data_IF_106326350740
#
_entry.id   IF_106326350740
#
_cell.length_a   1.000
_cell.length_b   1.000
_cell.length_c   1.000
_cell.angle_alpha   90.00
_cell.angle_beta   90.00
_cell.angle_gamma   90.00
#
_symmetry.space_group_name_H-M   'P 1'
#
loop_
_entity.id
_entity.type
_entity.pdbx_description
1 polymer ?
#
# COMPACT_ATOMS: atom_id res chain seq x y z
N UNK A 1 14.30 17.51 -7.55
CA UNK A 1 13.20 16.63 -7.22
C UNK A 1 13.60 15.54 -5.87
N UNK A 2 13.06 16.04 -5.02
CA UNK A 2 13.65 14.96 -3.63
C UNK A 2 12.15 13.90 -3.68
N UNK A 3 13.09 12.40 -3.28
CA UNK A 3 12.50 11.18 -3.29
C UNK A 3 12.61 10.14 -2.26
N UNK A 4 11.07 10.11 -1.52
CA UNK A 4 11.80 9.12 -0.62
C UNK A 4 11.05 7.50 -1.08
N UNK A 5 11.82 6.60 -0.92
CA UNK A 5 11.79 5.16 -0.81
C UNK A 5 11.12 4.94 0.61
N UNK A 6 9.37 4.44 0.42
CA UNK A 6 9.79 3.55 1.39
C UNK A 6 9.63 1.92 1.15
N UNK A 7 10.55 0.85 1.88
CA UNK A 7 10.95 -0.29 1.35
C UNK A 7 10.13 -1.10 2.40
N UNK A 8 9.75 -2.36 2.28
CA UNK A 8 9.51 -3.60 3.17
C UNK A 8 10.03 -4.88 2.79
N UNK A 9 10.55 -5.10 3.64
CA UNK A 9 11.84 -6.64 3.99
C UNK A 9 11.58 -7.49 4.51
N UNK A 10 12.22 -8.54 4.43
CA UNK A 10 11.69 -9.59 5.11
C UNK A 10 13.29 -10.76 5.43
N UNK A 11 13.94 -10.36 4.10
CA UNK A 11 14.84 -11.33 3.56
C UNK A 11 15.67 -10.94 2.53
N UNK A 12 16.77 -11.90 2.47
CA UNK A 12 17.64 -11.45 1.45
C UNK A 12 18.30 -9.95 1.41
N UNK A 13 19.30 -9.24 2.83
CA UNK A 13 19.36 -8.22 2.53
C UNK A 13 20.64 -7.74 1.58
N UNK A 14 21.32 -8.70 1.19
CA UNK A 14 22.00 -8.06 -0.46
C UNK A 14 21.65 -7.95 -1.02
N UNK A 15 19.83 -8.44 -1.88
CA UNK A 15 19.10 -7.78 -2.60
C UNK A 15 18.74 -6.69 -2.24
N UNK A 16 18.37 -6.19 -1.01
CA UNK A 16 18.01 -4.63 -0.83
C UNK A 16 18.71 -3.99 -0.84
N UNK A 17 20.60 -4.56 -0.39
CA UNK A 17 21.11 -3.55 -0.76
C UNK A 17 21.67 -3.16 -2.35
N UNK A 18 21.61 -4.15 -2.95
CA UNK A 18 21.36 -3.73 -4.42
C UNK A 18 20.36 -3.24 -4.97
N UNK A 19 19.08 -3.25 -4.62
CA UNK A 19 17.78 -2.38 -4.57
C UNK A 19 18.76 -0.65 -4.44
N UNK A 20 19.06 -0.49 -3.17
CA UNK A 20 19.59 0.63 -2.98
C UNK A 20 20.33 1.41 -3.63
N UNK A 21 21.40 0.68 -3.49
CA UNK A 21 22.82 1.09 -4.72
C UNK A 21 22.03 1.30 -5.69
N UNK A 22 20.99 1.05 -6.72
CA UNK A 22 20.98 1.07 -7.75
C UNK A 22 19.98 2.74 -8.03
N UNK A 23 19.35 2.70 -6.95
CA UNK A 23 18.32 4.04 -6.60
C UNK A 23 18.87 5.40 -6.72
N UNK A 24 18.49 6.10 -6.63
CA UNK A 24 19.05 7.83 -6.33
C UNK A 24 19.60 8.32 -4.86
N UNK A 25 20.93 8.16 -5.23
CA UNK A 25 21.97 8.30 -4.45
C UNK A 25 21.82 9.70 -3.29
N UNK A 26 20.63 10.24 -4.08
CA UNK A 26 20.21 11.94 -3.47
C UNK A 26 18.76 11.23 -2.74
N UNK A 27 18.39 10.49 -2.58
CA UNK A 27 17.19 9.72 -1.74
C UNK A 27 16.90 9.49 -0.85
N UNK A 28 15.78 9.35 -0.25
CA UNK A 28 15.56 9.21 1.25
C UNK A 28 15.42 7.51 1.52
N UNK A 29 15.63 6.41 1.94
CA UNK A 29 15.27 5.42 2.31
C UNK A 29 14.69 4.53 3.55
N UNK A 30 13.42 4.67 3.98
CA UNK A 30 12.88 4.42 5.21
C UNK A 30 12.32 3.03 4.55
N UNK A 31 12.91 2.05 5.74
CA UNK A 31 12.90 1.06 5.46
C UNK A 31 11.98 -0.10 6.68
N UNK A 32 10.92 -0.27 6.64
CA UNK A 32 10.36 -1.53 7.72
C UNK A 32 11.06 -2.97 7.36
N UNK A 33 11.82 -3.94 8.32
CA UNK A 33 11.94 -4.92 8.40
C UNK A 33 11.11 -5.67 9.28
N UNK A 34 10.44 -7.15 8.59
CA UNK A 34 9.39 -7.12 9.26
C UNK A 34 9.97 -8.05 10.51
N UNK A 35 9.42 -7.86 11.75
CA UNK A 35 9.79 -8.09 13.18
C UNK A 35 10.55 -9.58 13.44
N UNK A 36 9.87 -10.92 12.89
CA UNK A 36 10.54 -11.91 12.79
C UNK A 36 11.60 -12.45 12.00
N UNK A 37 12.20 -11.27 11.48
CA UNK A 37 13.43 -10.93 10.57
C UNK A 37 14.77 -10.71 11.46
N UNK A 38 15.73 -10.75 11.78
CA UNK A 38 16.76 -10.32 12.48
C UNK A 38 17.30 -9.19 11.70
N UNK A 39 17.00 -7.89 12.38
CA UNK A 39 17.18 -7.02 11.73
C UNK A 39 19.13 -6.41 11.39
N UNK A 40 19.49 -7.17 12.36
CA UNK A 40 21.18 -6.84 11.95
C UNK A 40 21.66 -7.39 11.35
N UNK A 41 20.90 -8.40 10.22
CA UNK A 41 21.07 -8.91 9.15
C UNK A 41 21.06 -7.74 7.81
N UNK A 42 20.59 -6.76 8.10
CA UNK A 42 19.99 -5.60 7.39
C UNK A 42 21.25 -4.44 7.47
N UNK A 43 20.92 -4.15 9.01
CA UNK A 43 22.07 -2.89 9.30
C UNK A 43 23.13 -2.82 9.32
N UNK A 44 23.16 -4.32 9.44
CA UNK A 44 25.21 -4.48 9.31
C UNK A 44 25.54 -4.48 7.48
N UNK A 45 24.65 -4.58 6.90
CA UNK A 45 25.09 -4.88 5.27
C UNK A 45 24.44 -3.08 4.65
N UNK A 46 23.78 -2.86 5.26
CA UNK A 46 23.07 -1.23 4.60
C UNK A 46 23.15 -0.36 5.72
N UNK A 47 24.02 1.11 5.56
CA UNK A 47 24.66 1.92 5.89
C UNK A 47 24.73 2.99 4.91
N UNK A 48 24.28 4.43 5.52
CA UNK A 48 24.35 5.67 4.83
C UNK A 48 23.48 6.51 5.59
N UNK A 49 23.61 8.01 5.56
CA UNK A 49 22.81 8.75 5.96
C UNK A 49 21.50 9.45 6.12
N UNK A 50 20.97 8.47 4.69
CA UNK A 50 19.97 8.82 3.93
C UNK A 50 19.08 7.38 4.14
N UNK A 51 19.71 6.37 5.13
CA UNK A 51 19.29 5.10 5.31
C UNK A 51 18.11 5.47 6.80
N UNK A 52 16.68 5.21 6.98
CA UNK A 52 16.05 5.06 7.95
C UNK A 52 15.75 3.93 8.07
N UNK A 53 16.02 2.66 9.14
CA UNK A 53 15.73 1.83 9.63
C UNK A 53 14.46 2.27 10.49
N UNK A 54 13.17 1.93 10.25
CA UNK A 54 11.82 2.39 11.30
C UNK A 54 11.78 1.38 12.93
N UNK A 55 11.55 2.01 13.48
CA UNK A 55 11.57 1.30 15.25
C UNK A 55 10.51 0.05 15.17
N UNK A 56 9.20 0.89 14.77
CA UNK A 56 7.78 0.16 14.72
C UNK A 56 7.84 -0.87 13.94
N UNK A 57 8.44 -2.12 14.06
CA UNK A 57 8.13 -3.49 13.22
C UNK A 57 6.99 -4.09 13.27
N UNK A 58 6.31 -4.62 12.93
CA UNK A 58 5.31 -5.49 12.73
C UNK A 58 5.40 -6.78 12.56
N UNK A 59 4.74 -7.82 13.05
CA UNK A 59 4.98 -9.37 12.54
C UNK A 59 4.13 -9.53 11.40
N UNK A 60 4.89 -9.10 10.04
CA UNK A 60 3.76 -9.24 9.00
C UNK A 60 2.94 -10.17 8.65
N UNK A 61 1.71 -10.54 8.73
CA UNK A 61 0.90 -11.49 7.86
C UNK A 61 -0.01 -11.19 6.71
N UNK A 62 0.12 -11.38 5.67
CA UNK A 62 -0.31 -11.44 4.38
C UNK A 62 -1.60 -11.51 4.48
N UNK A 63 -1.89 -10.25 3.87
CA UNK A 63 -3.64 -10.23 3.48
C UNK A 63 -4.52 -9.64 4.52
N UNK A 64 -3.50 -9.36 5.68
CA UNK A 64 -4.54 -8.70 7.15
C UNK A 64 -3.99 -7.63 7.25
N UNK A 65 -4.93 -6.55 7.96
CA UNK A 65 -4.38 -5.21 8.30
C UNK A 65 -3.13 -4.91 8.80
N UNK A 66 -2.13 -5.53 9.13
CA UNK A 66 -0.61 -5.35 9.74
C UNK A 66 -0.29 -5.04 8.50
N UNK A 67 -0.34 -5.81 7.19
CA UNK A 67 0.29 -4.66 5.75
C UNK A 67 -0.27 -3.21 5.94
N UNK A 68 -1.24 -2.73 6.07
CA UNK A 68 -1.43 -1.91 6.36
C UNK A 68 -0.41 -1.17 7.14
N UNK A 69 -0.66 -1.40 8.55
CA UNK A 69 0.45 -0.83 9.74
C UNK A 69 1.87 0.01 9.68
N UNK A 70 2.38 -1.18 8.40
CA UNK A 70 3.71 -1.02 8.29
C UNK A 70 3.63 0.33 6.95
N UNK A 71 2.56 0.02 6.09
CA UNK A 71 2.57 0.74 5.06
C UNK A 71 2.64 2.36 5.73
N UNK A 72 1.31 2.55 7.13
CA UNK A 72 1.41 3.51 7.45
C UNK A 72 2.50 4.11 8.70
N UNK A 73 3.45 3.25 9.05
CA UNK A 73 4.40 3.68 10.10
C UNK A 73 5.60 4.06 9.31
N UNK A 74 5.81 3.56 7.90
CA UNK A 74 6.68 3.96 6.74
C UNK A 74 5.96 5.20 6.03
N UNK A 75 5.00 5.88 6.08
CA UNK A 75 4.68 6.38 5.38
C UNK A 75 4.22 8.18 6.32
N UNK A 76 4.12 7.44 8.26
CA UNK A 76 4.19 9.00 9.34
C UNK A 76 5.85 9.21 9.09
N UNK A 77 6.70 8.43 9.24
CA UNK A 77 8.28 8.35 9.12
C UNK A 77 8.65 9.01 7.99
N UNK A 78 8.27 9.37 6.79
CA UNK A 78 8.85 9.82 5.69
C UNK A 78 8.22 11.33 5.70
N UNK A 79 6.69 11.77 6.39
CA UNK A 79 5.75 12.95 6.06
C UNK A 79 6.50 13.82 7.32
N UNK A 80 7.21 13.12 8.07
CA UNK A 80 7.11 13.42 9.53
C UNK A 80 8.77 13.61 9.44
N UNK A 81 9.39 13.66 8.08
CA UNK A 81 10.75 14.47 8.03
C UNK A 81 11.18 15.47 7.75
N UNK A 82 12.41 16.09 7.71
CA UNK A 82 12.34 17.51 8.20
C UNK A 82 12.28 18.07 6.54
N UNK A 83 12.57 17.03 5.42
CA UNK A 83 12.45 17.76 4.28
C UNK A 83 11.22 17.16 3.29
N UNK A 84 10.83 18.43 2.54
CA UNK A 84 9.81 17.85 1.71
C UNK A 84 9.90 16.70 0.87
N UNK A 85 9.15 15.60 0.47
CA UNK A 85 9.27 14.47 -1.07
C UNK A 85 8.30 15.32 -2.50
N UNK A 86 9.02 15.29 -3.04
CA UNK A 86 8.10 15.78 -4.65
C UNK A 86 7.62 14.15 -4.76
N UNK A 87 8.11 12.78 -4.59
CA UNK A 87 7.62 11.76 -4.77
C UNK A 87 7.87 10.57 -3.47
N UNK A 88 6.49 10.12 -3.38
CA UNK A 88 7.61 9.08 -2.31
C UNK A 88 7.11 7.26 -3.23
N UNK A 89 7.71 6.74 -2.49
CA UNK A 89 7.26 5.49 -3.51
C UNK A 89 7.17 4.25 -2.44
N UNK A 90 6.48 3.49 -2.46
CA UNK A 90 6.47 2.17 -1.74
C UNK A 90 6.89 0.95 -2.73
N UNK A 91 7.73 0.17 -2.19
CA UNK A 91 8.56 -0.69 -2.73
C UNK A 91 9.06 -1.90 -1.56
N UNK A 92 8.68 -3.18 -2.53
CA UNK A 92 9.16 -4.77 -1.71
C UNK A 92 11.06 -4.15 -1.87
N UNK A 93 11.42 -4.94 -1.00
CA UNK A 93 13.14 -5.20 -0.74
C UNK A 93 13.48 -6.40 -2.03
N UNK A 94 12.54 -7.09 -2.69
CA UNK A 94 12.68 -7.69 -3.44
C UNK A 94 12.90 -7.48 -4.92
N UNK A 95 12.54 -5.92 -4.95
CA UNK A 95 12.15 -5.00 -6.12
C UNK A 95 13.66 -4.44 -6.93
N UNK A 96 13.84 -4.39 -8.33
CA UNK A 96 14.75 -3.64 -8.77
C UNK A 96 14.45 -2.81 -9.81
N UNK A 97 15.41 -1.75 -10.20
CA UNK A 97 14.73 -0.73 -11.05
C UNK A 97 15.23 -1.37 -12.58
N UNK A 98 14.02 -1.10 -12.98
CA UNK A 98 14.37 -1.13 -14.57
C UNK A 98 15.15 -0.11 -15.60
N UNK A 99 15.03 1.15 -14.97
CA UNK A 99 15.51 2.06 -15.71
C UNK A 99 16.42 2.64 -14.74
N UNK A 100 17.18 3.88 -15.87
CA UNK A 100 18.15 4.81 -14.97
C UNK A 100 17.71 5.79 -14.10
N UNK A 101 18.46 6.21 -13.07
CA UNK A 101 17.90 7.11 -12.44
C UNK A 101 17.56 8.53 -13.33
N UNK A 102 18.03 8.96 -13.95
CA UNK A 102 17.65 9.84 -15.16
C UNK A 102 16.20 9.84 -15.99
N UNK A 103 15.87 8.98 -16.12
CA UNK A 103 15.06 8.27 -17.06
C UNK A 103 14.02 8.22 -15.62
N UNK A 104 13.92 7.83 -14.91
CA UNK A 104 12.64 8.23 -13.82
C UNK A 104 12.86 9.23 -13.29
N UNK A 105 13.59 10.08 -13.01
CA UNK A 105 13.66 11.55 -13.22
C UNK A 105 12.95 12.36 -13.92
N UNK A 106 13.30 11.93 -15.14
CA UNK A 106 12.41 12.51 -16.61
C UNK A 106 11.48 12.16 -16.36
N UNK A 107 10.97 10.93 -16.54
CA UNK A 107 9.51 10.22 -16.27
C UNK A 107 8.30 11.29 -15.10
N UNK A 108 9.18 11.15 -14.00
CA UNK A 108 8.55 11.91 -12.66
C UNK A 108 8.19 13.00 -12.91
N UNK A 109 9.04 14.11 -13.71
CA UNK A 109 8.88 15.46 -14.05
C UNK A 109 7.53 15.55 -14.93
N UNK A 110 7.45 14.23 -15.88
CA UNK A 110 6.57 14.78 -16.92
C UNK A 110 5.12 14.57 -16.49
N UNK A 111 5.17 14.12 -15.39
CA UNK A 111 3.91 13.97 -14.52
C UNK A 111 3.00 14.57 -13.87
N UNK A 112 3.70 15.53 -13.80
CA UNK A 112 3.41 17.04 -12.88
C UNK A 112 2.81 16.22 -11.80
N UNK A 113 1.76 16.91 -11.46
CA UNK A 113 0.73 16.60 -10.30
C UNK A 113 0.06 15.23 -10.31
N UNK A 114 0.19 14.45 -11.17
CA UNK A 114 -0.51 12.75 -11.75
C UNK A 114 0.08 12.03 -10.33
N UNK A 115 -0.71 11.20 -9.76
CA UNK A 115 -0.67 9.99 -8.81
C UNK A 115 -0.34 8.71 -9.70
N UNK A 116 0.63 7.80 -9.17
CA UNK A 116 0.49 6.45 -9.88
C UNK A 116 0.08 5.87 -8.89
N UNK A 117 -0.94 5.73 -9.04
CA UNK A 117 -2.10 4.86 -8.15
C UNK A 117 -2.90 4.55 -8.96
N UNK A 118 -3.28 3.34 -9.08
CA UNK A 118 -4.53 2.83 -9.44
C UNK A 118 -5.02 2.35 -9.06
N UNK A 119 -6.43 2.29 -9.67
CA UNK A 119 -7.69 1.35 -8.66
C UNK A 119 -9.01 1.20 -9.67
N UNK A 120 -9.28 -0.17 -9.32
CA UNK A 120 -10.76 -0.60 -10.17
C UNK A 120 -11.67 -0.30 -8.91
N UNK A 121 -12.83 0.30 -9.42
CA UNK A 121 -14.36 0.63 -8.44
C UNK A 121 -14.66 -1.10 -8.27
N UNK A 122 -14.41 -1.56 -6.90
CA UNK A 122 -14.69 -3.13 -6.78
C UNK A 122 -16.55 -2.93 -6.61
N UNK A 123 -17.17 -1.95 -7.26
CA UNK A 123 -18.82 -2.11 -7.30
C UNK A 123 -19.09 -1.78 -8.43
N UNK A 124 -18.71 -1.93 -9.31
CA UNK A 124 -18.64 -2.48 -10.81
C UNK A 124 -18.52 -3.68 -11.30
N UNK A 125 -20.07 -3.55 -12.41
CA UNK A 125 -20.04 -5.48 -13.07
C UNK A 125 -18.79 -5.26 -13.50
N UNK A 126 -18.75 -6.64 -13.71
CA UNK A 126 -17.24 -7.53 -14.14
C UNK A 126 -16.45 -8.39 -13.11
N UNK A 127 -16.35 -8.26 -11.71
CA UNK A 127 -16.11 -9.31 -10.65
C UNK A 127 -16.87 -10.79 -10.96
N UNK A 128 -16.45 -11.44 -11.12
CA UNK A 128 -16.54 -12.81 -10.90
C UNK A 128 -17.03 -13.04 -9.27
N UNK A 129 -18.16 -14.21 -9.50
CA UNK A 129 -18.88 -14.53 -8.44
C UNK A 129 -17.49 -14.96 -6.90
N UNK A 130 -16.61 -15.72 -7.48
CA UNK A 130 -15.15 -15.95 -6.43
C UNK A 130 -14.65 -14.31 -5.98
N UNK A 131 -14.50 -13.91 -7.20
CA UNK A 131 -13.39 -12.32 -7.03
C UNK A 131 -14.18 -11.61 -5.74
N UNK A 132 -15.92 -11.52 -5.87
CA UNK A 132 -17.09 -10.97 -4.93
C UNK A 132 -17.01 -11.12 -3.97
N UNK A 133 -17.32 -12.49 -3.48
CA UNK A 133 -17.22 -12.92 -2.29
C UNK A 133 -15.86 -13.01 -2.03
N UNK A 134 -14.47 -12.78 -1.95
CA UNK A 134 -13.21 -13.03 -1.36
C UNK A 134 -13.07 -11.16 -0.71
N UNK A 135 -13.80 -10.41 -1.35
CA UNK A 135 -13.81 -9.44 -0.83
C UNK A 135 -15.08 -8.87 0.41
N UNK A 136 -16.17 -9.44 0.03
CA UNK A 136 -17.26 -9.23 0.48
C UNK A 136 -17.48 -10.49 2.18
N UNK A 137 -16.59 -11.28 1.77
CA UNK A 137 -16.81 -12.03 3.41
C UNK A 137 -15.63 -11.95 4.02
N UNK A 138 -16.18 -10.92 5.36
CA UNK A 138 -15.17 -10.85 6.44
C UNK A 138 -14.35 -11.58 6.60
N UNK A 139 -12.79 -11.57 6.63
CA UNK A 139 -11.64 -12.23 7.46
C UNK A 139 -11.00 -11.29 8.56
N UNK A 140 -11.56 -12.18 9.57
CA UNK A 140 -11.35 -11.53 10.71
C UNK A 140 -9.48 -11.93 11.03
N UNK A 141 -8.60 -10.96 11.71
CA UNK A 141 -6.94 -11.31 11.72
C UNK A 141 -6.79 -12.97 12.37
N UNK A 142 -6.50 -13.91 12.83
CA UNK A 142 -6.32 -14.60 13.34
C UNK A 142 -4.81 -15.60 13.11
N UNK A 143 -3.86 -15.26 14.04
CA UNK A 143 -2.54 -16.19 13.93
C UNK A 143 -2.92 -17.84 13.70
N UNK A 144 -4.10 -17.91 13.93
CA UNK A 144 -4.42 -19.69 13.90
C UNK A 144 -4.78 -19.60 12.82
N UNK A 145 -4.40 -20.29 11.57
CA UNK A 145 -5.15 -20.56 10.43
C UNK A 145 -6.54 -21.35 10.68
N UNK A 146 -6.50 -22.20 11.34
CA UNK A 146 -7.67 -23.42 11.46
C UNK A 146 -8.96 -22.41 11.69
N UNK A 147 -8.73 -21.72 12.92
CA UNK A 147 -9.80 -20.77 13.45
C UNK A 147 -10.07 -19.44 12.20
N UNK A 148 -9.26 -18.89 11.46
CA UNK A 148 -9.56 -18.10 10.58
C UNK A 148 -10.41 -18.32 9.71
N UNK A 149 -10.36 -19.88 9.52
CA UNK A 149 -11.04 -20.74 8.39
C UNK A 149 -12.38 -21.10 9.04
N UNK A 150 -12.41 -21.83 9.60
CA UNK A 150 -13.68 -21.84 10.67
C UNK A 150 -14.62 -20.41 10.84
N UNK A 151 -14.15 -19.53 10.72
CA UNK A 151 -15.10 -18.20 11.36
C UNK A 151 -15.02 -17.29 10.07
N UNK A 152 -14.42 -18.29 8.72
CA UNK A 152 -14.82 -17.25 7.60
C UNK A 152 -16.09 -18.53 7.37
N UNK A 153 -15.55 -19.61 7.17
CA UNK A 153 -16.97 -20.62 7.25
C UNK A 153 -18.16 -20.37 7.62
N UNK A 154 -18.32 -20.35 9.13
CA UNK A 154 -19.16 -19.64 9.86
C UNK A 154 -19.80 -18.39 9.31
N UNK A 155 -19.34 -17.35 9.28
CA UNK A 155 -19.29 -15.65 8.77
C UNK A 155 -20.63 -16.17 7.40
N UNK A 156 -19.83 -16.91 6.34
CA UNK A 156 -20.37 -17.56 4.93
C UNK A 156 -21.80 -17.94 5.32
N UNK A 157 -21.59 -19.06 5.91
CA UNK A 157 -23.01 -20.07 6.34
C UNK A 157 -24.31 -19.30 6.81
N UNK A 158 -23.69 -18.02 8.09
CA UNK A 158 -24.62 -16.56 8.42
C UNK A 158 -24.56 -15.44 7.65
N UNK A 159 -23.89 -15.57 6.44
CA UNK A 159 -24.70 -14.97 5.16
C UNK A 159 -24.07 -13.45 5.56
N UNK A 160 -23.28 -13.08 6.74
CA UNK A 160 -22.39 -11.84 7.06
C UNK A 160 -21.62 -11.53 6.02
N UNK A 161 -21.83 -10.65 5.28
CA UNK A 161 -21.04 -10.34 3.90
C UNK A 161 -21.00 -8.73 4.57
N UNK A 162 -19.96 -8.03 4.12
CA UNK A 162 -19.26 -6.77 3.87
C UNK A 162 -19.93 -5.85 2.41
N UNK A 163 -20.40 -5.03 2.47
CA UNK A 163 -20.86 -4.00 1.27
C UNK A 163 -19.31 -3.72 0.41
N UNK A 164 -19.63 -3.45 -0.64
CA UNK A 164 -18.23 -2.85 -1.60
C UNK A 164 -18.23 -1.35 -1.68
N UNK A 165 -19.81 -1.08 -1.01
CA UNK A 165 -19.37 0.72 -0.45
C UNK A 165 -19.48 0.51 1.27
N UNK A 166 -19.43 2.12 2.11
CA UNK A 166 -19.38 2.38 3.33
C UNK A 166 -19.47 3.88 3.73
N UNK A 167 -20.20 4.24 4.54
CA UNK A 167 -20.53 5.85 5.00
C UNK A 167 -19.06 6.29 5.31
N UNK A 168 -18.47 6.94 5.15
CA UNK A 168 -17.44 8.08 5.84
C UNK A 168 -17.91 9.40 6.33
N UNK A 169 -18.02 10.13 7.08
CA UNK A 169 -18.36 11.39 7.17
C UNK A 169 -19.87 11.78 6.06
N UNK A 170 -20.68 10.57 6.48
CA UNK A 170 -21.90 10.57 6.01
C UNK A 170 -21.97 11.17 4.34
N UNK A 171 -20.95 10.60 3.74
CA UNK A 171 -20.51 10.29 2.36
C UNK A 171 -20.35 8.88 1.65
N UNK A 172 -20.72 8.38 0.86
CA UNK A 172 -20.86 6.78 0.51
C UNK A 172 -19.67 6.54 -0.28
N UNK A 173 -18.93 5.81 0.25
CA UNK A 173 -17.47 5.38 -0.75
C UNK A 173 -17.49 4.43 -0.66
N UNK A 174 -16.86 3.86 -2.11
CA UNK A 174 -16.93 2.36 -3.11
C UNK A 174 -15.77 2.31 -2.26
N UNK A 175 -15.38 1.05 -2.40
CA UNK A 175 -14.08 -0.20 -2.22
C UNK A 175 -13.14 0.29 -3.35
N UNK A 176 -11.91 0.34 -3.81
CA UNK A 176 -11.32 0.22 -5.03
C UNK A 176 -9.92 -0.62 -4.66
N UNK A 177 -9.88 -1.33 -5.68
CA UNK A 177 -8.76 -2.28 -5.87
C UNK A 177 -7.64 -1.87 -6.63
N UNK A 178 -6.20 -2.09 -5.99
CA UNK A 178 -5.15 -1.70 -7.11
C UNK A 178 -4.07 -2.52 -6.49
N UNK A 179 -2.95 -2.49 -7.06
CA UNK A 179 -1.40 -2.63 -6.67
C UNK A 179 -1.04 -2.41 -5.44
N UNK A 180 -0.24 -3.08 -4.12
CA UNK A 180 0.13 -2.38 -3.15
C UNK A 180 1.57 -1.52 -3.77
N UNK A 181 1.87 -2.02 -4.49
CA UNK A 181 2.52 -0.87 -4.94
C UNK A 181 2.85 0.63 -6.07
N UNK A 182 2.96 1.88 -5.43
CA UNK A 182 2.35 2.82 -5.90
C UNK A 182 3.49 4.04 -5.62
N UNK A 183 4.08 5.13 -6.46
CA UNK A 183 4.36 6.39 -6.22
C UNK A 183 3.11 7.44 -6.36
N UNK A 184 3.37 8.36 -4.71
CA UNK A 184 2.26 9.32 -4.98
C UNK A 184 3.48 10.63 -4.49
N UNK A 185 2.42 11.75 -4.32
CA UNK A 185 2.80 13.06 -3.73
C UNK A 185 2.72 12.86 -2.59
N UNK A 186 3.77 14.07 -1.63
CA UNK A 186 3.56 14.04 -0.32
C UNK A 186 2.23 14.45 0.69
N UNK A 187 1.49 15.68 -0.39
CA UNK A 187 0.28 15.96 -0.34
C UNK A 187 -0.61 15.01 -0.32
N UNK A 188 -0.92 13.63 -1.05
CA UNK A 188 -1.35 12.39 -1.07
C UNK A 188 -1.64 11.42 0.23
N UNK A 189 -0.21 11.78 0.68
CA UNK A 189 0.44 10.61 1.59
C UNK A 189 -0.04 11.28 3.08
N UNK A 190 -0.18 12.70 3.10
CA UNK A 190 -0.53 13.58 4.25
C UNK A 190 -2.24 12.82 4.35
N UNK A 191 -2.42 13.25 2.85
CA UNK A 191 -4.32 13.15 2.89
C UNK A 191 -4.27 11.51 3.67
N UNK A 192 -3.47 10.28 3.44
CA UNK A 192 -3.73 9.21 3.76
C UNK A 192 -4.12 9.01 4.92
N UNK A 193 -2.36 9.16 5.61
CA UNK A 193 -2.63 9.48 7.21
C UNK A 193 -3.68 10.34 7.78
N UNK A 194 -3.81 11.50 7.28
CA UNK A 194 -4.67 12.23 8.16
C UNK A 194 -5.99 11.47 8.12
N UNK A 195 -6.77 10.82 6.77
CA UNK A 195 -7.86 9.80 6.42
C UNK A 195 -7.72 8.82 7.58
N UNK A 196 -6.83 7.96 7.48
CA UNK A 196 -6.76 6.64 8.56
C UNK A 196 -6.65 6.98 9.60
N UNK A 197 -5.78 8.04 9.99
CA UNK A 197 -5.63 8.45 11.80
C UNK A 197 -6.92 9.07 12.38
N UNK A 198 -8.13 9.79 11.43
CA UNK A 198 -8.55 10.28 11.90
C UNK A 198 -10.39 10.16 11.87
N UNK A 199 -10.80 9.01 10.64
CA UNK A 199 -11.40 8.75 10.51
C UNK A 199 -12.04 6.83 10.95
N UNK A 200 -12.70 6.44 11.25
CA UNK A 200 -12.59 5.42 12.20
C UNK A 200 -13.32 4.24 11.43
N UNK A 201 -14.26 4.90 10.57
CA UNK A 201 -14.96 4.60 9.59
C UNK A 201 -14.25 3.22 8.84
N UNK A 202 -13.20 4.20 8.15
CA UNK A 202 -12.22 3.57 7.49
C UNK A 202 -11.70 2.64 8.06
N UNK A 203 -11.01 2.47 9.82
CA UNK A 203 -10.32 1.65 9.94
C UNK A 203 -11.22 0.31 10.13
N UNK A 204 -12.45 0.44 11.04
CA UNK A 204 -13.45 -0.52 11.22
C UNK A 204 -14.24 -1.36 9.84
N UNK A 205 -14.07 -0.47 8.58
CA UNK A 205 -14.20 -1.58 7.67
C UNK A 205 -12.98 -2.37 6.89
N UNK A 206 -11.56 -1.91 7.50
CA UNK A 206 -10.94 -2.50 6.78
C UNK A 206 -9.95 -3.66 7.80
N UNK A 207 -10.71 -3.47 9.44
CA UNK A 207 -10.58 -4.57 10.33
C UNK A 207 -9.77 -5.70 9.81
N UNK A 208 -11.65 -6.14 9.02
CA UNK A 208 -11.36 -7.54 8.73
C UNK A 208 -11.21 -7.92 6.99
N UNK A 209 -10.91 -7.04 6.36
CA UNK A 209 -10.98 -7.11 5.02
C UNK A 209 -9.87 -8.02 4.48
N UNK A 210 -10.16 -8.58 3.68
CA UNK A 210 -8.95 -8.99 2.84
C UNK A 210 -7.97 -8.71 1.18
N UNK A 211 -6.70 -8.31 1.69
CA UNK A 211 -5.66 -7.74 0.86
C UNK A 211 -5.94 -6.54 1.13
N UNK A 212 -6.33 -5.80 2.41
CA UNK A 212 -5.92 -4.33 2.53
C UNK A 212 -5.31 -2.95 2.21
N UNK A 213 -4.09 -3.87 1.92
CA UNK A 213 -3.08 -3.41 1.68
C UNK A 213 -2.99 -3.10 0.23
N UNK A 214 -3.92 -3.66 -0.37
CA UNK A 214 -3.70 -3.32 -1.88
C UNK A 214 -5.41 -2.24 -2.45
N UNK A 215 -6.22 -2.02 -1.26
CA UNK A 215 -7.74 -1.55 -1.64
C UNK A 215 -7.37 -0.15 -0.42
N UNK A 216 -7.03 -0.02 0.83
CA UNK A 216 -7.36 0.72 1.76
C UNK A 216 -6.61 2.44 1.06
N UNK A 217 -5.54 2.58 0.35
CA UNK A 217 -5.05 3.38 0.05
C UNK A 217 -5.77 4.06 -1.49
N UNK A 218 -5.75 3.15 -2.47
CA UNK A 218 -6.79 3.27 -3.25
C UNK A 218 -7.94 3.89 -2.96
N UNK A 219 -8.65 3.51 -2.23
CA UNK A 219 -10.22 3.48 -1.71
C UNK A 219 -10.20 5.12 -0.53
N UNK A 220 -9.23 5.68 -0.29
CA UNK A 220 -9.16 6.80 0.46
C UNK A 220 -9.19 7.96 -0.88
N UNK A 221 -7.96 7.44 -1.55
CA UNK A 221 -7.50 8.66 -2.88
C UNK A 221 -8.47 8.70 -4.05
N UNK A 222 -9.00 7.42 -4.51
CA UNK A 222 -9.99 7.63 -5.15
C UNK A 222 -11.61 7.90 -4.90
N UNK A 223 -11.74 7.75 -3.26
CA UNK A 223 -13.07 8.66 -2.70
C UNK A 223 -13.02 10.15 -2.65
N UNK A 224 -11.36 10.77 -2.45
CA UNK A 224 -10.93 11.66 -2.55
C UNK A 224 -11.23 12.75 -3.85
N UNK A 225 -11.81 14.51 -3.49
CA UNK A 225 -12.80 15.04 -4.36
C UNK A 225 -11.33 15.47 -5.02
N UNK A 226 -10.17 16.31 -4.28
CA UNK A 226 -9.09 16.61 -4.56
C UNK A 226 -8.21 15.76 -5.55
N UNK A 227 -8.20 14.32 -5.12
CA UNK A 227 -6.95 13.42 -5.62
C UNK A 227 -7.59 12.30 -6.64
N UNK A 228 -8.93 12.41 -6.64
CA UNK A 228 -9.37 10.97 -7.58
C UNK A 228 -9.33 11.72 -8.96
N UNK A 229 -9.10 12.34 -9.62
CA UNK A 229 -8.39 13.12 -10.75
C UNK A 229 -7.03 13.16 -11.18
N UNK A 230 -6.15 12.76 -10.03
CA UNK A 230 -5.10 12.96 -10.45
C UNK A 230 -4.22 11.31 -10.38
N UNK A 231 -5.17 10.19 -9.91
CA UNK A 231 -4.80 9.07 -9.75
C UNK A 231 -5.40 8.29 -11.21
N UNK A 232 -4.91 6.80 -11.74
CA UNK A 232 -4.83 6.49 -12.46
C UNK A 232 -6.86 5.89 -12.48
N UNK A 233 -8.03 6.19 -12.81
CA UNK A 233 -8.77 5.17 -12.75
C UNK A 233 -9.12 3.97 -14.11
N UNK A 234 -9.36 3.27 -13.40
CA UNK A 234 -9.42 1.63 -14.49
C UNK A 234 -11.06 1.67 -14.23
N UNK A 235 -11.85 1.80 -15.01
CA UNK A 235 -12.76 2.05 -15.70
C UNK A 235 -13.86 0.74 -16.87
N UNK A 236 -14.71 0.12 -16.51
CA UNK A 236 -15.41 -1.25 -17.49
C UNK A 236 -15.07 -2.41 -16.38
N UNK A 237 -15.32 -3.83 -17.49
CA UNK A 237 -14.33 -4.93 -16.70
C UNK A 237 -13.45 -4.96 -15.85
N UNK A 238 -13.70 -5.86 -14.99
CA UNK A 238 -12.10 -5.90 -14.10
C UNK A 238 -11.19 -6.69 -14.68
N UNK A 239 -9.80 -5.34 -15.22
CA UNK A 239 -8.62 -6.14 -16.03
C UNK A 239 -7.99 -7.22 -15.63
N UNK A 240 -8.39 -7.95 -14.28
CA UNK A 240 -7.21 -8.78 -13.88
C UNK A 240 -6.47 -8.09 -13.10
N UNK A 241 -5.51 -8.64 -12.13
CA UNK A 241 -4.19 -8.08 -10.99
C UNK A 241 -3.38 -7.54 -11.59
N UNK A 242 -3.07 -8.06 -13.02
CA UNK A 242 -1.78 -7.47 -13.59
C UNK A 242 -1.71 -5.86 -14.14
N UNK A 243 -2.96 -6.01 -14.70
CA UNK A 243 -3.05 -4.71 -15.36
C UNK A 243 -3.49 -3.40 -14.40
N UNK A 244 -3.61 -3.73 -12.84
CA UNK A 244 -3.65 -2.80 -12.36
C UNK A 244 -2.51 -2.38 -11.30
N UNK A 245 -1.07 -2.84 -12.09
CA UNK A 245 0.14 -2.89 -11.38
C UNK A 245 1.09 -1.67 -11.86
N UNK A 246 0.88 -0.39 -11.94
CA UNK A 246 1.32 0.77 -12.57
C UNK A 246 2.67 1.15 -12.31
N UNK A 247 3.48 0.70 -11.31
CA UNK A 247 5.26 0.34 -11.26
C UNK A 247 5.63 -0.90 -11.47
N UNK A 248 4.91 -2.00 -11.75
CA UNK A 248 5.57 -3.48 -11.86
C UNK A 248 5.05 -3.84 -12.90
N UNK A 249 6.38 -5.14 -13.48
CA UNK A 249 5.70 -5.34 -14.93
C UNK A 249 6.29 -7.00 -14.46
#
# INVERSE_FOLDING_TARGET
MQIAYLISAHTDAPQLKRLIDALHSKAEFFIHIDSKADIENFTRLIKGSNIHFIHQRVDVVWGTMVEVEYQMNLLRAAVAFPSHFDRIFFLSGMDYPLWSNARITQWLESLGDKEILQGFCMDQPGLSAAQHEMYTVARPFSRHRKWAIAQRILRKALGLRKRLSFCVDSDEWHLYKGSAWWCITEALASHILNSFDHKEEIRNYFKDSFGPAETLIQTIALNSRKFKSRCILTEGEYPGLAALTPLHF
#
